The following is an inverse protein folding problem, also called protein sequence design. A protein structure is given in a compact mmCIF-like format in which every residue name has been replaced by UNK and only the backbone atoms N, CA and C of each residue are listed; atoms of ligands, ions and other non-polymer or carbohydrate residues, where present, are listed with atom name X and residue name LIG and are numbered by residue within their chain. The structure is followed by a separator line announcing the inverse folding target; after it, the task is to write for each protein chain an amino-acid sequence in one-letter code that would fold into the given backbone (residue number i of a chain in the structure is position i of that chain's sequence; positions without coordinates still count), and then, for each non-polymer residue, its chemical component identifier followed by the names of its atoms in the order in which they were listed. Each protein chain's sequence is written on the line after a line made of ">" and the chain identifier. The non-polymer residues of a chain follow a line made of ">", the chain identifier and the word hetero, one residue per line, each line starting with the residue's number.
data_IF_916981926321
#
_entry.id   IF_916981926321
#
_cell.length_a   1.000
_cell.length_b   1.000
_cell.length_c   1.000
_cell.angle_alpha   90.00
_cell.angle_beta   90.00
_cell.angle_gamma   90.00
#
_symmetry.space_group_name_H-M   'P 1'
#
loop_
_entity.id
_entity.type
_entity.pdbx_description
1 polymer ?
#
# COMPACT_ATOMS: atom_id res chain seq x y z
N UNK A 1 -7.39 -17.61 21.03
CA UNK A 1 -6.95 -17.13 19.82
C UNK A 1 -5.64 -18.27 19.47
N UNK A 2 -5.80 -18.85 17.79
CA UNK A 2 -4.86 -20.10 17.81
C UNK A 2 -3.34 -19.15 17.03
N UNK A 3 -2.38 -19.43 16.92
CA UNK A 3 -1.28 -18.78 16.60
C UNK A 3 -1.42 -17.77 15.23
N UNK A 4 -2.49 -18.61 14.52
CA UNK A 4 -2.51 -17.71 13.10
C UNK A 4 -3.31 -16.41 13.21
N UNK A 5 -4.35 -16.61 14.49
CA UNK A 5 -4.97 -15.17 14.76
C UNK A 5 -4.80 -14.67 15.35
N UNK A 6 -3.24 -14.81 16.19
CA UNK A 6 -2.43 -13.84 16.71
C UNK A 6 -1.44 -13.36 16.04
N UNK A 7 -0.63 -13.94 15.01
CA UNK A 7 -0.03 -13.71 14.01
C UNK A 7 -0.55 -12.40 12.91
N UNK A 8 -1.62 -12.72 12.68
CA UNK A 8 -2.59 -11.77 12.04
C UNK A 8 -2.24 -10.28 12.83
N UNK A 9 -1.98 -9.79 13.69
CA UNK A 9 -2.49 -8.81 14.87
C UNK A 9 -1.11 -7.97 14.36
N UNK A 10 -0.91 -6.43 14.69
CA UNK A 10 -0.31 -5.35 14.81
C UNK A 10 1.28 -6.05 15.77
N UNK A 11 0.56 -6.78 16.70
CA UNK A 11 1.80 -7.30 17.79
C UNK A 11 2.50 -8.41 17.45
N UNK A 12 1.29 -9.40 16.65
CA UNK A 12 1.61 -10.81 16.37
C UNK A 12 3.03 -10.76 15.53
N UNK A 13 2.87 -9.74 14.76
CA UNK A 13 3.68 -9.45 13.25
C UNK A 13 5.01 -8.89 13.81
N UNK A 14 4.88 -8.48 14.83
CA UNK A 14 6.12 -7.92 15.60
C UNK A 14 7.06 -9.18 16.36
N UNK A 15 5.89 -10.05 16.80
CA UNK A 15 6.83 -11.19 17.50
C UNK A 15 6.91 -12.58 16.43
N UNK A 16 6.25 -12.64 15.61
CA UNK A 16 6.35 -13.52 14.89
C UNK A 16 6.89 -13.01 13.13
N UNK A 17 6.83 -12.23 12.65
CA UNK A 17 7.73 -11.39 11.11
C UNK A 17 8.85 -11.24 11.30
N UNK A 18 9.26 -11.70 10.41
CA UNK A 18 11.06 -11.26 10.17
C UNK A 18 10.67 -10.51 9.18
N UNK A 19 11.92 -9.07 9.68
CA UNK A 19 12.33 -8.07 8.51
C UNK A 19 12.41 -8.21 7.41
N UNK A 20 11.86 -7.60 6.23
CA UNK A 20 12.25 -7.89 4.58
C UNK A 20 12.98 -6.56 4.84
N UNK A 21 14.28 -6.81 3.83
CA UNK A 21 14.71 -5.68 3.14
C UNK A 21 14.29 -5.46 1.62
N UNK A 22 14.76 -4.65 1.26
CA UNK A 22 14.96 -3.84 0.26
C UNK A 22 15.82 -4.91 -0.71
N UNK A 23 16.38 -5.83 -0.09
CA UNK A 23 17.62 -6.33 -1.35
C UNK A 23 17.51 -8.09 -1.48
N UNK A 24 15.33 -8.03 -0.49
CA UNK A 24 15.58 -9.32 0.02
C UNK A 24 14.49 -10.22 -1.70
N UNK A 25 15.08 -11.06 -2.07
CA UNK A 25 14.29 -12.08 -3.10
C UNK A 25 12.98 -12.83 -2.90
N UNK A 26 12.38 -12.04 -2.51
CA UNK A 26 10.84 -12.24 -2.22
C UNK A 26 9.98 -12.17 -3.76
N UNK A 27 9.33 -13.74 -3.68
CA UNK A 27 7.97 -13.29 -4.48
C UNK A 27 6.83 -13.10 -4.20
N UNK A 28 5.88 -12.42 -4.48
CA UNK A 28 4.66 -12.35 -3.54
C UNK A 28 4.00 -12.64 -5.07
N UNK A 29 2.90 -13.94 -5.08
CA UNK A 29 1.55 -14.60 -5.58
C UNK A 29 0.43 -13.99 -5.19
N UNK A 30 0.45 -13.42 -4.48
CA UNK A 30 -1.03 -12.40 -3.95
C UNK A 30 -0.25 -11.59 -3.06
N UNK A 31 -1.65 -10.13 -3.06
CA UNK A 31 -1.68 -9.42 -2.18
C UNK A 31 -3.38 -9.09 -1.90
N UNK A 32 -3.68 -9.39 -0.36
CA UNK A 32 -4.41 -8.95 -0.17
C UNK A 32 -4.30 -7.34 0.59
N UNK A 33 -5.58 -6.42 -0.15
CA UNK A 33 -5.44 -4.84 -0.14
C UNK A 33 -7.16 -4.83 0.93
N UNK A 34 -7.19 -4.01 1.83
CA UNK A 34 -8.09 -3.21 2.36
C UNK A 34 -8.59 -2.65 1.42
N UNK A 35 -9.97 -1.80 1.61
CA UNK A 35 -11.02 -1.17 0.83
C UNK A 35 -11.93 -0.98 2.09
N UNK A 36 -12.68 0.61 1.33
CA UNK A 36 -13.61 1.19 1.90
C UNK A 36 -14.69 0.84 1.27
N UNK A 37 -14.35 1.03 0.01
CA UNK A 37 -15.81 0.12 -1.19
C UNK A 37 -15.03 -0.06 -2.25
N UNK A 38 -15.61 -0.79 -3.08
CA UNK A 38 -15.52 -1.05 -4.51
C UNK A 38 -16.58 -1.47 -5.15
N UNK A 39 -16.38 -1.30 -6.42
CA UNK A 39 -17.03 -1.32 -7.73
C UNK A 39 -16.92 -2.58 -8.65
N UNK A 40 -17.62 -3.29 -9.03
CA UNK A 40 -17.76 -4.62 -9.70
C UNK A 40 -16.62 -4.58 -11.21
N UNK A 41 -16.55 -3.35 -11.92
CA UNK A 41 -15.09 -2.88 -12.65
C UNK A 41 -13.64 -3.61 -12.19
N UNK A 42 -13.52 -3.25 -10.88
CA UNK A 42 -12.00 -3.93 -9.81
C UNK A 42 -11.58 -2.66 -9.49
N UNK A 43 -12.50 -1.45 -9.42
CA UNK A 43 -11.92 -0.07 -8.90
C UNK A 43 -12.40 -0.26 -7.76
N UNK A 44 -11.42 0.35 -6.80
CA UNK A 44 -11.39 0.48 -5.45
C UNK A 44 -11.04 2.09 -4.86
N UNK A 45 -12.08 1.75 -3.96
CA UNK A 45 -11.90 3.24 -3.13
C UNK A 45 -10.69 2.99 -1.25
N UNK A 46 -9.49 3.28 -1.41
CA UNK A 46 -9.08 3.43 -0.03
C UNK A 46 -9.64 4.22 1.26
N UNK A 47 -8.84 4.20 1.83
CA UNK A 47 -8.71 5.10 3.18
C UNK A 47 -8.46 6.92 2.38
N UNK A 48 -7.58 6.60 1.17
CA UNK A 48 -6.80 8.19 0.75
C UNK A 48 -5.96 8.62 1.22
N UNK A 49 -4.92 7.84 2.11
CA UNK A 49 -3.79 8.06 2.45
C UNK A 49 -2.38 7.87 1.54
N UNK A 50 -2.97 6.91 0.51
CA UNK A 50 -1.47 6.48 -0.27
C UNK A 50 -0.65 5.58 0.14
N UNK A 51 -0.91 4.74 1.02
CA UNK A 51 -0.31 3.74 1.94
C UNK A 51 -0.07 2.27 0.96
N UNK A 52 -1.26 2.05 0.80
CA UNK A 52 -0.85 0.56 0.05
C UNK A 52 -0.79 0.79 -1.09
N UNK A 53 -0.92 2.23 -2.06
CA UNK A 53 -0.70 2.22 -3.17
C UNK A 53 1.38 2.23 -3.19
N UNK A 54 2.11 3.04 -2.61
CA UNK A 54 3.34 2.79 -2.19
C UNK A 54 3.53 1.78 -1.70
N UNK A 55 3.49 0.97 -0.89
CA UNK A 55 3.83 -0.55 -0.67
C UNK A 55 3.61 -1.14 -1.85
N UNK A 56 2.68 -1.37 -2.90
CA UNK A 56 2.30 -2.15 -3.93
C UNK A 56 3.86 -1.07 -5.15
N UNK A 57 4.08 -0.43 -5.16
CA UNK A 57 4.90 0.51 -5.92
C UNK A 57 6.46 0.05 -5.43
N UNK A 58 6.84 0.38 -4.01
CA UNK A 58 8.01 -1.06 -3.74
C UNK A 58 8.20 -1.77 -3.93
N UNK A 59 7.16 -3.16 -3.89
CA UNK A 59 7.09 -4.23 -4.01
C UNK A 59 7.59 -4.54 -5.83
N UNK A 60 6.85 -3.74 -6.56
CA UNK A 60 7.23 -3.59 -8.08
C UNK A 60 8.47 -3.19 -8.59
N UNK A 61 9.24 -2.08 -7.71
CA UNK A 61 10.44 -1.91 -7.84
C UNK A 61 11.48 -2.98 -7.30
N UNK A 62 11.38 -3.52 -6.25
CA UNK A 62 11.85 -4.70 -5.67
C UNK A 62 11.91 -6.18 -6.71
N UNK A 63 10.99 -6.05 -7.97
CA UNK A 63 10.81 -7.05 -8.51
C UNK A 63 10.06 -8.23 -8.34
N UNK A 64 9.23 -7.77 -6.73
CA UNK A 64 8.82 -8.94 -6.07
C UNK A 64 7.53 -9.19 -6.62
N UNK A 65 6.45 -8.22 -7.34
CA UNK A 65 5.62 -8.59 -7.91
C UNK A 65 5.82 -8.02 -8.95
N UNK A 66 4.53 -8.53 -9.77
CA UNK A 66 4.78 -8.10 -11.58
C UNK A 66 3.42 -7.81 -11.72
N UNK A 67 2.57 -7.59 -13.15
CA UNK A 67 1.00 -7.82 -13.77
C UNK A 67 0.16 -8.51 -13.40
N UNK A 68 0.73 -10.04 -13.51
CA UNK A 68 0.48 -10.90 -12.91
C UNK A 68 0.07 -11.34 -11.50
N UNK A 69 0.57 -10.31 -10.38
CA UNK A 69 0.28 -10.90 -9.18
C UNK A 69 -1.17 -10.22 -8.74
N UNK A 70 -1.71 -11.20 -8.40
CA UNK A 70 -3.21 -11.17 -8.20
C UNK A 70 -3.23 -10.40 -6.64
N UNK A 71 -3.90 -9.02 -6.96
CA UNK A 71 -4.89 -8.11 -6.28
C UNK A 71 -5.88 -8.52 -5.47
N UNK A 72 -6.20 -9.07 -4.58
CA UNK A 72 -7.69 -9.11 -3.89
C UNK A 72 -7.81 -8.70 -2.47
N UNK A 73 -9.40 -8.10 -2.24
CA UNK A 73 -9.64 -7.52 -1.55
C UNK A 73 -10.64 -8.45 -0.70
N UNK A 74 -10.95 -8.00 0.31
CA UNK A 74 -11.77 -8.58 1.38
C UNK A 74 -12.83 -7.78 1.98
N UNK A 75 -14.35 -7.72 1.57
CA UNK A 75 -15.58 -6.83 2.02
C UNK A 75 -16.46 -7.18 2.39
N UNK A 76 -17.60 -6.00 3.06
CA UNK A 76 -19.00 -6.74 3.16
C UNK A 76 -19.40 -6.32 1.72
N UNK A 77 -20.60 -7.23 1.87
CA UNK A 77 -21.37 -7.09 0.59
C UNK A 77 -21.54 -5.30 0.36
N UNK A 78 -22.08 -4.94 1.81
CA UNK A 78 -22.79 -3.52 1.39
C UNK A 78 -21.78 -2.61 1.24
N UNK A 79 -20.43 -3.18 0.88
CA UNK A 79 -18.95 -2.03 0.37
C UNK A 79 -18.89 -2.26 -1.06
N UNK A 80 -19.94 -3.24 -1.72
CA UNK A 80 -19.85 -3.00 -3.42
C UNK A 80 -20.81 -2.45 -3.52
N UNK A 81 -20.23 -1.10 -4.34
CA UNK A 81 -20.93 0.23 -5.08
C UNK A 81 -21.22 0.24 -6.19
N UNK A 82 -21.87 0.81 -6.93
CA UNK A 82 -21.97 0.95 -8.21
C UNK A 82 -21.08 1.51 -8.84
N UNK A 83 -20.48 1.06 -10.35
CA UNK A 83 -19.71 1.37 -10.77
C UNK A 83 -19.89 3.03 -11.53
N UNK A 84 -20.89 3.73 -10.99
CA UNK A 84 -21.30 5.31 -10.90
C UNK A 84 -20.64 5.69 -9.47
N UNK A 85 -20.37 4.92 -8.41
CA UNK A 85 -20.45 5.48 -7.44
C UNK A 85 -18.96 5.59 -6.97
N UNK A 86 -17.95 4.49 -7.94
CA UNK A 86 -16.38 4.62 -8.28
C UNK A 86 -16.14 4.45 -9.60
N UNK A 87 -16.32 5.50 -10.27
CA UNK A 87 -15.73 5.62 -12.10
C UNK A 87 -14.32 5.35 -11.75
N UNK A 88 -14.14 4.50 -13.04
CA UNK A 88 -12.81 3.81 -13.59
C UNK A 88 -12.08 5.35 -13.63
N UNK A 89 -12.49 6.24 -14.82
CA UNK A 89 -11.95 7.77 -15.43
C UNK A 89 -11.79 8.56 -13.98
N UNK A 90 -12.17 8.27 -12.98
CA UNK A 90 -11.87 9.40 -11.72
C UNK A 90 -10.64 8.08 -10.59
N UNK A 91 -9.89 6.67 -11.67
CA UNK A 91 -8.67 6.74 -10.69
C UNK A 91 -7.68 7.27 -11.02
N UNK A 92 -7.24 7.07 -10.12
CA UNK A 92 -5.46 8.25 -10.25
C UNK A 92 -4.45 6.77 -10.66
N UNK A 93 -3.16 7.17 -11.72
CA UNK A 93 -2.35 6.37 -12.09
C UNK A 93 -1.80 5.29 -11.19
N UNK A 94 -1.64 5.71 -9.75
CA UNK A 94 -1.27 5.04 -9.02
C UNK A 94 -2.03 4.26 -7.80
N UNK A 95 -3.40 4.71 -8.23
CA UNK A 95 -4.79 3.84 -7.99
C UNK A 95 -4.31 1.92 -8.38
N UNK A 96 -4.48 0.87 -6.96
CA UNK A 96 -3.84 -0.31 -7.69
C UNK A 96 -5.24 -1.15 -7.59
N UNK A 97 -5.84 -1.24 -9.08
CA UNK A 97 -7.42 -1.82 -9.16
C UNK A 97 -7.10 -3.21 -8.06
N UNK A 98 -8.31 -4.13 -8.09
CA UNK A 98 -8.14 -5.36 -7.75
C UNK A 98 -8.37 -6.36 -8.36
N UNK A 99 -7.89 -7.33 -8.25
CA UNK A 99 -8.54 -8.64 -9.64
C UNK A 99 -10.06 -9.66 -8.76
N UNK A 100 -9.79 -9.84 -8.00
CA UNK A 100 -10.65 -10.48 -6.95
C UNK A 100 -11.47 -9.54 -5.94
N UNK A 101 -12.69 -10.00 -5.43
CA UNK A 101 -13.46 -9.24 -4.81
C UNK A 101 -14.33 -10.50 -4.23
N UNK A 102 -13.93 -10.56 -2.44
CA UNK A 102 -14.58 -11.72 -1.35
C UNK A 102 -15.41 -10.66 -0.72
N UNK A 103 -16.34 -11.53 -0.67
CA UNK A 103 -17.40 -11.39 0.66
C UNK A 103 -17.91 -12.23 1.13
N UNK A 104 -18.56 -12.18 2.62
CA UNK A 104 -19.35 -13.33 3.09
C UNK A 104 -20.47 -14.39 2.08
N UNK A 105 -20.53 -13.94 1.18
CA UNK A 105 -21.69 -14.34 0.36
C UNK A 105 -20.95 -15.22 -0.70
N UNK A 106 -19.88 -14.55 -1.51
CA UNK A 106 -20.01 -14.70 -2.81
C UNK A 106 -18.18 -14.23 -3.10
N UNK A 107 -17.38 -14.79 -3.96
CA UNK A 107 -16.13 -14.24 -4.65
C UNK A 107 -16.78 -14.40 -6.20
N UNK A 108 -16.35 -12.69 -6.44
CA UNK A 108 -16.62 -11.98 -7.50
C UNK A 108 -15.26 -11.72 -8.57
N UNK A 109 -14.79 -12.45 -9.02
CA UNK A 109 -13.46 -11.86 -10.38
C UNK A 109 -13.83 -11.12 -11.55
N UNK A 110 -13.13 -9.71 -11.29
CA UNK A 110 -13.47 -8.44 -11.55
C UNK A 110 -13.13 -8.36 -13.41
N UNK A 111 -12.37 -9.19 -13.90
CA UNK A 111 -11.73 -9.05 -14.98
C UNK A 111 -11.07 -7.79 -15.32
N UNK A 112 -10.95 -7.25 -14.65
CA UNK A 112 -11.17 -5.91 -14.40
C UNK A 112 -9.56 -5.36 -15.94
N UNK A 113 -9.74 -4.40 -16.53
CA UNK A 113 -9.10 -3.93 -17.94
C UNK A 113 -8.42 -2.51 -17.07
N UNK A 114 -8.43 -2.14 -15.89
CA UNK A 114 -8.22 -0.74 -14.82
C UNK A 114 -5.96 -1.19 -15.05
N UNK A 115 -5.44 -0.60 -15.52
CA UNK A 115 -3.99 -0.72 -15.53
C UNK A 115 -3.37 -0.80 -14.54
N UNK A 116 -2.75 -1.53 -13.88
CA UNK A 116 -2.07 -1.75 -12.48
C UNK A 116 -0.39 -0.66 -12.62
N UNK A 117 -0.18 -0.32 -11.73
CA UNK A 117 0.50 0.68 -11.17
C UNK A 117 2.17 0.33 -11.91
N UNK A 118 3.17 1.04 -12.45
CA UNK A 118 4.54 0.10 -12.76
C UNK A 118 5.30 0.19 -11.62
N UNK A 119 4.88 1.29 -10.66
CA UNK A 119 5.72 1.15 -9.67
C UNK A 119 5.83 2.58 -8.36
N UNK A 120 6.79 3.47 -8.04
CA UNK A 120 6.21 4.48 -7.27
C UNK A 120 6.18 5.50 -8.36
N UNK A 121 5.69 6.52 -8.32
CA UNK A 121 5.01 7.51 -9.23
C UNK A 121 5.77 8.48 -8.60
N UNK A 122 7.27 8.68 -8.28
CA UNK A 122 8.05 9.91 -7.76
C UNK A 122 7.62 11.48 -8.05
N UNK A 123 7.24 11.40 -9.27
CA UNK A 123 6.78 12.69 -9.70
C UNK A 123 4.87 13.18 -8.71
N UNK A 124 4.59 12.39 -8.13
CA UNK A 124 2.90 12.37 -7.63
C UNK A 124 3.59 12.37 -6.01
N UNK A 125 4.90 11.88 -5.35
CA UNK A 125 4.92 11.81 -3.67
C UNK A 125 5.19 13.45 -3.53
N UNK A 126 4.65 14.06 -2.61
CA UNK A 126 5.09 15.32 -2.05
C UNK A 126 5.38 14.90 -1.38
N UNK A 127 7.06 16.54 -1.24
CA UNK A 127 7.84 16.75 0.09
C UNK A 127 7.61 16.27 1.52
N UNK A 128 6.29 16.52 1.83
CA UNK A 128 5.96 16.06 2.93
C UNK A 128 5.67 14.41 3.36
N UNK A 129 5.16 14.10 2.14
CA UNK A 129 5.19 12.48 2.37
C UNK A 129 6.23 11.64 2.60
N UNK A 130 6.99 12.37 1.57
CA UNK A 130 8.37 11.78 1.63
C UNK A 130 9.73 11.56 3.08
N UNK A 131 9.21 12.77 3.18
CA UNK A 131 9.79 13.22 4.52
C UNK A 131 9.53 12.45 5.72
N UNK A 132 8.48 11.74 5.67
CA UNK A 132 7.77 10.84 6.81
C UNK A 132 8.17 9.42 7.17
N UNK A 133 8.58 8.89 5.47
CA UNK A 133 8.36 7.65 5.10
C UNK A 133 10.42 7.22 4.74
N UNK A 134 10.88 6.62 5.72
CA UNK A 134 12.40 6.67 6.04
C UNK A 134 12.87 5.83 4.47
N UNK A 135 11.83 5.05 4.23
CA UNK A 135 12.24 3.49 3.15
C UNK A 135 12.26 4.14 1.83
N UNK A 136 11.46 5.24 1.74
CA UNK A 136 11.05 5.82 0.26
C UNK A 136 11.93 6.55 0.42
N UNK A 137 12.91 7.27 1.50
CA UNK A 137 13.56 8.40 1.17
C UNK A 137 15.39 7.63 1.14
N UNK A 138 15.50 6.43 1.64
CA UNK A 138 16.60 5.55 1.27
C UNK A 138 16.22 4.87 -0.12
N UNK A 139 15.67 4.21 -0.73
CA UNK A 139 14.99 4.00 -1.98
C UNK A 139 14.95 5.08 -2.74
N UNK A 140 14.48 6.42 -2.51
CA UNK A 140 15.22 7.50 -3.53
C UNK A 140 16.91 8.02 -3.54
N UNK A 141 17.36 7.74 -3.06
CA UNK A 141 18.56 7.71 -2.89
C UNK A 141 19.62 6.88 -3.34
N UNK A 142 19.40 5.94 -3.06
CA UNK A 142 19.41 4.93 -3.85
C UNK A 142 19.87 4.95 -5.03
N UNK A 143 17.88 4.95 -5.36
CA UNK A 143 17.90 5.53 -7.33
C UNK A 143 18.68 6.18 -8.01
N UNK A 144 18.88 7.28 -7.35
CA UNK A 144 19.34 8.94 -8.18
C UNK A 144 20.89 8.86 -7.97
N UNK A 145 21.55 7.52 -6.93
CA UNK A 145 22.71 7.29 -6.93
C UNK A 145 23.25 6.55 -8.10
N UNK A 146 22.37 5.41 -8.11
CA UNK A 146 22.61 4.13 -9.29
C UNK A 146 22.57 4.62 -10.56
N UNK A 147 21.37 5.33 -10.80
CA UNK A 147 21.33 6.17 -12.30
C UNK A 147 21.99 7.97 -12.33
N UNK A 148 22.63 7.85 -11.49
CA UNK A 148 23.26 9.59 -11.68
C UNK A 148 21.89 10.70 -11.97
N UNK A 149 21.08 10.66 -11.76
CA UNK A 149 19.74 11.34 -11.94
C UNK A 149 19.17 11.57 -10.59
N UNK A 150 18.68 12.83 -10.75
CA UNK A 150 17.69 13.61 -9.91
C UNK A 150 15.89 12.84 -9.87
N UNK A 151 15.49 12.31 -9.05
CA UNK A 151 14.12 11.63 -9.18
C UNK A 151 13.50 12.99 -8.79
N UNK A 152 12.09 13.25 -9.73
CA UNK A 152 11.19 14.05 -9.22
C UNK A 152 10.52 13.74 -8.00
N UNK A 153 10.20 14.68 -7.35
CA UNK A 153 9.28 15.23 -6.51
C UNK A 153 7.91 16.10 -6.92
N UNK A 154 6.43 15.14 -6.09
CA UNK A 154 5.35 15.95 -6.53
C UNK A 154 5.20 17.49 -5.72
N UNK A 155 4.14 18.22 -6.01
CA UNK A 155 3.43 19.28 -5.35
C UNK A 155 3.72 18.69 -3.62
N UNK A 156 3.02 20.08 -3.11
CA UNK A 156 3.33 20.38 -1.41
C UNK A 156 1.82 19.51 -1.44
N UNK A 157 1.59 18.90 -0.65
CA UNK A 157 0.03 18.35 0.06
C UNK A 157 0.07 18.44 1.95
N UNK A 158 -1.11 18.74 2.07
CA UNK A 158 -1.83 18.63 3.68
C UNK A 158 -1.84 17.40 4.10
N UNK A 159 -0.84 16.52 4.71
CA UNK A 159 -1.03 15.21 5.02
C UNK A 159 -2.75 15.10 5.90
N UNK A 160 -3.12 14.34 6.05
CA UNK A 160 -3.79 13.82 7.04
C UNK A 160 -4.09 13.85 8.41
N UNK A 161 -4.57 14.25 9.11
CA UNK A 161 -4.21 13.92 10.33
C UNK A 161 -3.69 12.60 10.84
N UNK A 162 -4.63 11.62 10.40
CA UNK A 162 -4.24 10.29 10.63
C UNK A 162 -2.65 9.50 9.68
N UNK A 163 -2.22 10.08 8.71
CA UNK A 163 -0.94 10.17 8.41
C UNK A 163 0.19 10.63 8.75
N UNK A 164 -0.04 11.94 9.56
CA UNK A 164 0.74 12.31 10.79
C UNK A 164 1.36 11.35 11.75
N UNK A 165 2.67 11.23 11.37
CA UNK A 165 3.46 10.11 12.94
C UNK A 165 3.96 10.98 13.77
N UNK A 166 2.82 10.92 14.97
CA UNK A 166 3.03 11.68 16.03
C UNK A 166 4.54 10.63 16.62
N UNK A 167 5.56 11.60 16.53
CA UNK A 167 6.93 10.57 17.32
C UNK A 167 6.40 10.09 18.60
N UNK A 168 6.77 8.97 18.44
CA UNK A 168 6.62 8.30 19.62
C UNK A 168 7.45 8.69 20.89
N UNK A 169 6.88 9.32 21.83
CA UNK A 169 7.64 10.12 23.12
C UNK A 169 8.76 8.92 23.36
N UNK A 170 9.96 9.37 23.21
CA UNK A 170 11.22 8.70 24.32
C UNK A 170 10.56 7.58 25.56
N UNK A 171 10.13 6.97 25.93
CA UNK A 171 9.69 6.53 27.39
C UNK A 171 11.37 6.37 27.81
N UNK A 172 10.99 7.46 28.43
CA UNK A 172 11.81 8.02 29.90
C UNK A 172 11.75 6.39 30.38
N UNK A 173 12.92 5.57 30.48
CA UNK A 173 13.02 4.76 31.61
C UNK A 173 13.24 5.71 33.21
N UNK A 174 12.51 5.52 33.59
CA UNK A 174 12.80 5.43 35.24
C UNK A 174 13.05 4.46 35.70
N UNK A 175 14.48 4.62 35.68
CA UNK A 175 15.41 3.95 36.94
C UNK A 175 15.50 5.34 38.21
N UNK A 176 14.79 4.43 39.21
CA UNK A 176 15.31 4.96 40.40
C UNK A 176 14.66 3.96 41.31
N UNK A 177 15.60 2.82 42.17
CA UNK A 177 16.37 2.87 42.73
C UNK A 177 16.04 2.53 43.97
#
# INVERSE_FOLDING_TARGET
>A
MSAFSEAATSAGVVKYGQPISLDEKIKVDLIVVGSVAVARTGARLGKGEGFAELEYGMLRWMGSIDDNTLVVTTVHDAQIVSDEDIPVDNLLEHDVPVDIIVTPTQTIFTHTTIPKPTGILWHKLSPQKLSQIRILQELKARIEKEQGITLPVGTDEILPPTAQRTGKGKGKGKGKG
#
